data_IF_518366371134
#
_entry.id   IF_518366371134
#
_cell.length_a   1.000
_cell.length_b   1.000
_cell.length_c   1.000
_cell.angle_alpha   90.00
_cell.angle_beta   90.00
_cell.angle_gamma   90.00
#
_symmetry.space_group_name_H-M   'P 1'
#
loop_
_entity.id
_entity.type
_entity.pdbx_description
1 polymer ?
#
# COMPACT_ATOMS: atom_id res chain seq x y z
N UNK A 1 -7.16 19.50 5.12
CA UNK A 1 -7.36 20.49 3.67
C UNK A 1 -9.56 19.69 3.52
N UNK A 2 -9.85 21.32 4.40
CA UNK A 2 -11.23 21.06 4.56
C UNK A 2 -12.13 21.65 3.84
N UNK A 3 -11.18 22.77 3.54
CA UNK A 3 -12.20 23.62 2.36
C UNK A 3 -12.94 23.03 1.19
N UNK A 4 -12.88 21.78 0.69
CA UNK A 4 -13.55 21.44 -0.62
C UNK A 4 -14.44 20.56 0.07
N UNK A 5 -14.49 19.88 0.97
CA UNK A 5 -15.23 18.95 1.98
C UNK A 5 -16.04 19.64 3.06
N UNK A 6 -15.89 20.86 3.05
CA UNK A 6 -17.35 21.67 4.04
C UNK A 6 -18.28 22.37 2.83
N UNK A 7 -18.36 22.18 1.30
CA UNK A 7 -18.93 22.84 0.79
C UNK A 7 -20.17 21.37 0.60
N UNK A 8 -19.80 20.12 0.68
CA UNK A 8 -20.72 18.93 0.32
C UNK A 8 -21.90 18.33 1.01
N UNK A 9 -22.84 18.51 0.52
CA UNK A 9 -23.72 17.33 1.28
C UNK A 9 -23.42 16.16 1.88
N UNK A 10 -22.41 15.58 1.24
CA UNK A 10 -22.04 13.80 1.78
C UNK A 10 -21.29 13.99 2.35
N UNK A 11 -20.66 13.13 3.39
CA UNK A 11 -19.81 12.94 4.59
C UNK A 11 -18.90 12.01 3.54
N UNK A 12 -17.51 12.96 2.98
CA UNK A 12 -16.64 11.87 2.93
C UNK A 12 -15.75 11.75 3.37
N UNK A 13 -15.79 12.19 5.22
CA UNK A 13 -14.80 11.32 5.58
C UNK A 13 -15.43 9.76 6.00
N UNK A 14 -14.84 9.02 6.25
CA UNK A 14 -14.40 7.25 6.57
C UNK A 14 -13.70 7.26 7.40
N UNK A 15 -13.63 7.30 8.39
CA UNK A 15 -12.84 6.10 9.47
C UNK A 15 -12.87 4.65 9.58
N UNK A 16 -11.64 3.75 9.27
CA UNK A 16 -11.97 2.55 9.33
C UNK A 16 -11.22 2.02 10.36
N UNK A 17 -11.60 0.69 11.26
CA UNK A 17 -10.87 0.50 12.41
C UNK A 17 -10.85 -1.38 12.24
N UNK A 18 -10.27 -1.65 12.78
CA UNK A 18 -10.02 -3.33 12.75
C UNK A 18 -10.32 -3.61 11.65
N UNK A 19 -11.21 -4.78 11.68
CA UNK A 19 -11.92 -6.06 10.10
C UNK A 19 -12.36 -4.69 9.16
N UNK A 20 -12.66 -3.79 9.29
CA UNK A 20 -13.14 -2.60 8.01
C UNK A 20 -11.97 -1.98 7.53
N UNK A 21 -10.98 -1.97 8.51
CA UNK A 21 -9.50 -1.18 8.07
C UNK A 21 -9.20 -2.77 6.77
N UNK A 22 -8.73 -3.45 7.56
CA UNK A 22 -8.19 -4.78 6.98
C UNK A 22 -8.48 -4.97 5.46
N UNK A 23 -9.90 -5.16 5.64
CA UNK A 23 -10.59 -5.66 4.54
C UNK A 23 -10.39 -4.21 3.59
N UNK A 24 -10.67 -2.94 3.40
CA UNK A 24 -10.19 -1.65 2.50
C UNK A 24 -8.87 -1.84 2.36
N UNK A 25 -7.79 -2.22 3.01
CA UNK A 25 -6.56 -2.37 2.60
C UNK A 25 -5.83 -3.39 1.64
N UNK A 26 -7.06 -4.36 1.92
CA UNK A 26 -7.60 -5.39 1.13
C UNK A 26 -7.76 -5.56 -0.40
N UNK A 27 -8.78 -5.15 -0.43
CA UNK A 27 -9.55 -4.33 -1.41
C UNK A 27 -8.34 -3.54 -2.00
N UNK A 28 -7.94 -2.57 -1.85
CA UNK A 28 -7.29 -1.83 -2.51
C UNK A 28 -5.68 -2.27 -3.16
N UNK A 29 -5.50 -3.18 -2.35
CA UNK A 29 -3.70 -4.02 -2.79
C UNK A 29 -4.22 -5.11 -3.95
N UNK A 30 -5.30 -5.80 -4.05
CA UNK A 30 -5.67 -6.44 -4.96
C UNK A 30 -6.07 -5.98 -6.57
N UNK A 31 -6.06 -4.39 -6.85
CA UNK A 31 -5.65 -3.53 -7.38
C UNK A 31 -3.99 -3.27 -7.97
N UNK A 32 -3.62 -3.24 -6.60
CA UNK A 32 -2.59 -2.55 -6.95
C UNK A 32 -1.39 -3.74 -7.37
N UNK A 33 -1.12 -4.07 -8.22
CA UNK A 33 0.64 -4.74 -8.44
C UNK A 33 1.95 -4.79 -7.71
N UNK A 34 1.84 -3.13 -7.23
CA UNK A 34 2.89 -2.77 -6.54
C UNK A 34 3.00 -1.81 -6.00
N UNK A 35 3.73 -1.77 -4.99
CA UNK A 35 3.82 -0.13 -4.16
C UNK A 35 5.30 0.67 -4.07
N UNK A 36 5.29 1.55 -3.52
CA UNK A 36 6.16 2.53 -3.22
C UNK A 36 6.86 1.97 -1.86
N UNK A 37 7.95 1.46 -1.60
CA UNK A 37 8.34 0.53 -0.14
C UNK A 37 9.36 2.01 0.10
N UNK A 38 8.92 2.82 1.42
CA UNK A 38 9.84 3.42 1.84
C UNK A 38 10.76 3.04 2.93
N UNK A 39 11.40 3.65 3.10
CA UNK A 39 12.90 3.21 4.74
C UNK A 39 13.14 4.44 4.76
N UNK A 40 13.68 4.17 6.41
CA UNK A 40 14.53 5.34 6.62
C UNK A 40 13.67 6.30 6.91
N UNK A 41 12.79 6.38 7.30
CA UNK A 41 11.66 7.06 7.63
C UNK A 41 12.14 8.21 8.76
N UNK A 42 13.52 8.53 9.42
CA UNK A 42 13.61 9.52 10.26
C UNK A 42 13.94 10.80 10.15
N UNK A 43 13.60 11.67 11.03
CA UNK A 43 13.28 12.58 10.72
C UNK A 43 14.90 13.54 10.37
N UNK A 44 15.28 14.33 9.31
CA UNK A 44 16.11 15.51 8.69
C UNK A 44 16.70 14.69 7.45
N UNK A 45 16.58 13.46 7.24
CA UNK A 45 17.15 13.18 5.61
C UNK A 45 15.66 12.52 4.80
N UNK A 46 16.33 12.53 3.39
CA UNK A 46 15.00 12.26 2.70
C UNK A 46 15.18 10.54 2.84
N UNK A 47 13.62 9.60 2.92
CA UNK A 47 13.36 8.79 2.46
C UNK A 47 14.27 8.15 1.65
N UNK A 48 14.40 6.98 1.68
CA UNK A 48 14.77 6.01 1.06
C UNK A 48 13.81 5.20 0.02
N UNK A 49 12.97 5.21 -1.19
CA UNK A 49 11.73 4.86 -1.66
C UNK A 49 12.46 3.91 -2.89
N UNK A 50 11.91 2.79 -3.09
CA UNK A 50 11.76 1.75 -4.02
C UNK A 50 10.66 1.22 -4.86
N UNK A 51 10.03 0.69 -6.06
CA UNK A 51 9.19 0.21 -6.15
C UNK A 51 9.06 -1.34 -5.79
N UNK A 52 8.21 -2.27 -5.11
CA UNK A 52 8.40 -3.73 -5.00
C UNK A 52 6.54 -4.06 -5.03
N UNK A 53 7.18 -5.04 -5.78
CA UNK A 53 5.73 -6.26 -5.74
C UNK A 53 5.55 -6.67 -4.22
N UNK A 54 3.88 -7.04 -4.29
CA UNK A 54 3.58 -7.74 -2.83
C UNK A 54 3.44 -9.09 -3.95
N UNK A 55 3.68 -10.03 -2.97
CA UNK A 55 3.43 -11.39 -3.67
C UNK A 55 2.34 -11.82 -2.58
N UNK A 56 1.81 -11.23 -1.16
CA UNK A 56 0.71 -11.72 -0.60
C UNK A 56 0.23 -10.22 0.18
N UNK A 57 -1.08 -11.02 0.54
CA UNK A 57 -1.86 -10.25 1.42
C UNK A 57 -2.26 -11.26 2.56
N UNK A 58 -1.63 -11.19 3.75
CA UNK A 58 -2.33 -12.06 4.76
C UNK A 58 -4.23 -11.55 5.21
N UNK A 59 -4.59 -12.28 5.56
CA UNK A 59 -5.81 -12.10 6.37
C UNK A 59 -5.94 -10.90 7.48
N UNK A 60 -4.94 -10.28 8.04
CA UNK A 60 -4.62 -9.60 9.04
C UNK A 60 -3.87 -8.59 8.46
N UNK A 61 -4.05 -8.32 6.99
CA UNK A 61 -3.05 -7.08 6.50
C UNK A 61 -1.53 -7.27 6.22
N UNK A 62 -1.28 -8.24 7.17
CA UNK A 62 0.23 -8.27 6.76
C UNK A 62 0.46 -8.62 5.24
N UNK A 63 1.38 -7.79 4.45
CA UNK A 63 2.15 -7.89 3.31
C UNK A 63 2.87 -8.57 3.39
N UNK A 64 3.63 -9.54 2.47
CA UNK A 64 4.77 -10.06 2.15
C UNK A 64 5.70 -9.68 0.52
N UNK A 65 6.73 -9.65 0.86
CA UNK A 65 7.72 -9.20 -0.32
C UNK A 65 8.71 -10.00 -0.42
N UNK A 66 9.16 -10.14 -1.34
CA UNK A 66 10.63 -10.78 -1.80
C UNK A 66 11.70 -10.21 -1.81
N UNK A 67 13.20 -10.75 -1.46
CA UNK A 67 14.13 -9.34 -1.71
C UNK A 67 15.28 -9.82 -1.02
N UNK A 68 16.31 -9.19 -1.81
CA UNK A 68 18.33 -9.99 -1.73
C UNK A 68 19.03 -9.32 -0.51
N UNK A 69 19.15 -10.76 0.56
CA UNK A 69 19.65 -10.23 1.50
C UNK A 69 20.86 -9.11 1.44
N UNK A 70 21.57 -9.00 0.35
CA UNK A 70 22.47 -7.87 0.17
C UNK A 70 22.15 -6.42 -0.40
N UNK A 71 20.58 -6.39 -0.56
CA UNK A 71 19.63 -4.94 -0.67
C UNK A 71 19.79 -4.21 0.37
N UNK A 72 20.25 -2.76 -0.26
CA UNK A 72 20.26 -1.63 0.51
C UNK A 72 19.09 -1.48 1.75
N UNK A 73 18.13 -1.87 1.47
CA UNK A 73 16.68 -2.02 2.05
C UNK A 73 16.69 -2.87 3.07
N UNK A 74 17.50 -3.96 3.38
CA UNK A 74 17.33 -5.31 4.00
C UNK A 74 18.28 -4.53 5.25
N UNK A 75 19.27 -3.45 5.09
CA UNK A 75 19.92 -2.81 6.10
C UNK A 75 19.55 -2.07 6.66
N UNK A 76 18.69 -1.61 5.80
CA UNK A 76 17.82 -0.32 6.36
C UNK A 76 17.02 -0.71 7.20
N UNK A 77 16.06 -2.06 6.95
CA UNK A 77 14.85 -2.38 7.71
C UNK A 77 15.62 -2.57 9.29
N UNK A 78 16.70 -3.24 9.20
CA UNK A 78 17.75 -3.98 10.19
C UNK A 78 17.78 -2.87 10.90
N UNK A 79 18.34 -1.66 10.01
CA UNK A 79 18.68 -0.35 11.17
C UNK A 79 17.29 0.57 11.55
N UNK A 80 16.61 0.35 11.27
CA UNK A 80 15.25 0.79 11.38
C UNK A 80 13.86 0.00 11.10
N UNK A 81 13.21 -0.60 11.69
CA UNK A 81 12.27 -1.62 11.06
C UNK A 81 10.82 -0.64 10.57
N UNK A 82 10.57 0.67 10.84
CA UNK A 82 9.79 1.48 10.13
C UNK A 82 9.89 1.69 8.82
N UNK A 83 8.36 1.20 8.06
CA UNK A 83 8.50 1.35 7.48
C UNK A 83 6.88 1.76 6.60
N UNK A 84 6.92 2.61 5.26
CA UNK A 84 5.43 3.20 4.91
C UNK A 84 5.61 2.83 3.58
N UNK A 85 4.21 1.88 3.03
CA UNK A 85 3.41 1.56 1.78
C UNK A 85 3.32 1.96 1.06
N UNK A 86 2.84 3.06 -0.29
CA UNK A 86 2.67 4.37 -0.48
C UNK A 86 1.62 2.91 -1.82
N UNK A 87 0.91 3.23 -1.87
CA UNK A 87 -0.20 2.32 -3.05
C UNK A 87 -0.96 3.70 -3.97
N UNK A 88 -1.08 2.95 -5.17
CA UNK A 88 -1.96 3.67 -6.43
C UNK A 88 -2.80 2.69 -6.83
N UNK A 89 -4.06 1.99 -6.39
CA UNK A 89 -4.92 1.07 -6.56
C UNK A 89 -5.28 1.24 -8.34
N UNK A 90 -5.87 2.25 -8.37
CA UNK A 90 -6.37 2.50 -10.16
C UNK A 90 -5.81 3.68 -10.31
N UNK A 91 -6.27 4.12 -11.74
CA UNK A 91 -5.84 5.12 -12.80
C UNK A 91 -5.62 6.54 -11.74
N UNK A 92 -6.81 6.76 -11.28
CA UNK A 92 -7.85 7.75 -11.40
C UNK A 92 -8.50 8.14 -9.81
N UNK A 93 -8.25 7.17 -8.95
CA UNK A 93 -8.50 6.83 -8.02
C UNK A 93 -8.36 5.64 -7.07
N UNK A 94 -8.71 5.19 -5.87
CA UNK A 94 -7.56 4.25 -5.26
C UNK A 94 -6.42 5.08 -4.52
N UNK A 95 -5.83 5.72 -3.26
CA UNK A 95 -4.70 6.20 -3.11
C UNK A 95 -4.68 5.13 -1.25
N UNK A 96 -3.37 4.61 -1.54
CA UNK A 96 -3.06 4.11 0.35
C UNK A 96 -2.17 4.55 0.48
N UNK A 97 -1.44 5.12 1.74
CA UNK A 97 -0.43 5.36 2.96
C UNK A 97 -0.39 4.28 3.95
N UNK A 98 0.39 3.46 4.04
CA UNK A 98 0.18 2.54 5.21
C UNK A 98 1.39 2.64 5.74
N UNK A 99 1.79 2.97 7.10
CA UNK A 99 2.77 2.90 8.17
C UNK A 99 2.72 1.46 8.86
N UNK A 100 3.91 1.11 9.08
CA UNK A 100 4.21 -0.32 10.12
C UNK A 100 5.59 -0.74 9.89
N UNK A 101 5.66 -1.85 10.71
CA UNK A 101 7.10 -2.39 10.64
C UNK A 101 7.48 -3.57 9.95
N UNK A 102 8.82 -3.98 9.53
CA UNK A 102 8.74 -4.60 8.88
C UNK A 102 10.11 -5.60 9.50
N UNK A 103 10.34 -6.63 9.44
CA UNK A 103 10.86 -7.80 9.54
C UNK A 103 11.25 -8.65 8.52
N UNK A 104 12.84 -9.44 8.46
CA UNK A 104 13.29 -10.06 7.43
C UNK A 104 13.43 -10.95 7.81
N UNK A 105 13.16 -12.12 7.27
CA UNK A 105 13.95 -13.69 7.06
C UNK A 105 14.18 -14.63 6.09
N UNK A 106 15.12 -15.59 6.48
CA UNK A 106 15.20 -16.61 5.42
C UNK A 106 14.69 -18.20 5.54
N UNK A 107 13.34 -17.74 6.03
CA UNK A 107 12.06 -18.93 6.13
C UNK A 107 11.94 -19.48 4.28
N UNK A 108 12.54 -20.61 4.64
CA UNK A 108 12.46 -21.28 3.61
C UNK A 108 10.70 -22.03 2.86
N UNK A 109 10.23 -22.17 3.62
CA UNK A 109 8.58 -22.65 3.50
C UNK A 109 7.91 -21.54 2.87
N UNK A 110 8.32 -20.31 3.27
CA UNK A 110 7.21 -18.85 2.99
C UNK A 110 8.50 -18.04 1.53
N UNK A 111 9.34 -18.37 1.61
CA UNK A 111 10.27 -18.27 0.14
C UNK A 111 9.37 -19.14 -1.13
N UNK A 112 9.48 -20.75 -0.82
CA UNK A 112 8.50 -21.45 -1.37
C UNK A 112 6.79 -20.83 -1.90
N UNK A 113 6.26 -20.47 -0.83
CA UNK A 113 4.67 -20.03 -0.88
C UNK A 113 4.88 -18.81 -1.48
N UNK A 114 5.90 -17.55 -1.52
CA UNK A 114 5.76 -16.68 -2.01
C UNK A 114 6.25 -16.36 -3.70
N UNK A 115 6.78 -17.72 -3.66
CA UNK A 115 7.76 -17.93 -5.25
C UNK A 115 6.51 -17.62 -6.46
N UNK A 116 7.52 -16.88 -7.34
CA UNK A 116 6.70 -16.65 -8.77
C UNK A 116 8.13 -16.85 -9.77
N UNK A 117 7.61 -17.83 -10.80
CA UNK A 117 8.35 -18.03 -11.78
C UNK A 117 9.53 -16.45 -12.31
N UNK A 118 8.31 -15.53 -12.45
CA UNK A 118 9.38 -14.63 -13.15
C UNK A 118 10.33 -14.06 -11.93
N UNK A 119 10.59 -14.31 -10.81
CA UNK A 119 11.95 -13.90 -10.21
C UNK A 119 13.17 -14.73 -10.01
N UNK A 120 12.75 -15.72 -11.06
CA UNK A 120 14.39 -16.13 -11.60
C UNK A 120 15.10 -15.26 -12.16
N UNK A 121 14.33 -13.89 -12.84
CA UNK A 121 14.90 -12.49 -13.58
C UNK A 121 15.96 -11.89 -11.88
N UNK A 122 15.44 -11.75 -11.16
CA UNK A 122 16.54 -11.35 -9.96
C UNK A 122 17.41 -12.69 -9.25
N UNK A 123 16.51 -13.78 -9.25
CA UNK A 123 17.48 -15.28 -8.28
C UNK A 123 17.27 -15.85 -9.36
N UNK A 124 18.32 -16.31 -9.38
CA UNK A 124 18.90 -17.21 -10.91
C UNK A 124 19.17 -18.27 -10.50
N UNK A 125 19.30 -18.84 -9.58
CA UNK A 125 19.50 -19.96 -8.35
C UNK A 125 17.86 -20.91 -8.44
N UNK A 126 16.62 -20.10 -8.76
CA UNK A 126 15.31 -20.42 -8.77
C UNK A 126 15.14 -19.89 -6.85
N UNK A 127 14.07 -20.77 -6.72
CA UNK A 127 13.58 -20.50 -4.92
C UNK A 127 14.39 -20.67 -3.87
N UNK A 128 15.81 -21.93 -4.59
CA UNK A 128 17.13 -21.96 -3.56
C UNK A 128 18.26 -20.92 -3.83
N UNK A 129 17.55 -19.93 -4.51
CA UNK A 129 19.22 -18.78 -4.18
C UNK A 129 18.98 -18.77 -2.97
N UNK A 130 20.74 -18.64 -2.31
CA UNK A 130 20.99 -18.37 -1.09
C UNK A 130 20.69 -16.91 -0.73
N UNK A 131 20.78 -15.88 -1.34
CA UNK A 131 19.97 -14.64 -1.42
C UNK A 131 19.09 -14.30 -0.90
N UNK A 132 17.81 -15.38 -1.33
CA UNK A 132 16.54 -15.01 -1.16
C UNK A 132 16.41 -14.29 0.58
N UNK A 133 15.60 -13.44 0.75
CA UNK A 133 14.91 -13.37 2.19
C UNK A 133 13.52 -13.19 1.77
N UNK A 134 12.67 -12.90 3.29
CA UNK A 134 11.35 -12.40 3.09
C UNK A 134 11.18 -11.22 3.93
N UNK A 135 10.93 -10.40 3.21
CA UNK A 135 9.82 -9.27 4.04
C UNK A 135 8.74 -9.19 4.57
N UNK A 136 8.49 -9.43 5.89
CA UNK A 136 7.19 -9.39 6.52
C UNK A 136 6.95 -7.69 7.22
N UNK A 137 5.85 -7.14 6.63
CA UNK A 137 5.13 -6.53 6.92
C UNK A 137 3.94 -6.32 7.85
N UNK A 138 3.97 -5.40 8.64
CA UNK A 138 2.66 -5.34 9.57
C UNK A 138 2.27 -4.10 9.53
N UNK A 139 1.04 -3.35 9.21
CA UNK A 139 0.47 -2.26 9.21
C UNK A 139 0.24 -2.07 10.20
N UNK A 140 0.13 -0.89 11.29
CA UNK A 140 0.61 -0.16 12.34
C UNK A 140 -1.04 0.79 12.18
N UNK A 141 -1.24 2.07 11.23
CA UNK A 141 -2.03 2.60 10.65
C UNK A 141 -1.55 3.08 9.45
N UNK A 142 -2.75 3.53 8.51
CA UNK A 142 -2.80 4.14 7.26
C UNK A 142 -3.66 5.38 6.94
N UNK A 143 -3.95 5.85 5.65
CA UNK A 143 -4.82 6.76 5.30
C UNK A 143 -5.14 6.52 3.93
N UNK A 144 -6.59 6.51 3.28
CA UNK A 144 -6.79 6.06 2.34
C UNK A 144 -7.76 7.26 1.11
N UNK A 145 -7.66 7.38 0.20
CA UNK A 145 -8.60 8.55 -0.66
C UNK A 145 -8.98 7.46 -2.11
N UNK A 146 -10.64 7.08 -2.09
CA UNK A 146 -10.77 6.30 -3.11
C UNK A 146 -12.30 6.93 -3.39
N UNK A 147 -12.74 6.80 -4.05
CA UNK A 147 -14.13 7.10 -4.50
C UNK A 147 -15.59 5.66 -4.01
N UNK A 148 -16.47 6.59 -3.55
CA UNK A 148 -17.76 5.87 -2.67
C UNK A 148 -18.32 4.84 -4.60
N UNK A 149 -18.44 4.96 -5.36
CA UNK A 149 -19.60 4.78 -6.66
C UNK A 149 -18.26 4.36 -7.83
N UNK A 150 -17.02 4.14 -7.23
CA UNK A 150 -16.12 3.95 -8.15
C UNK A 150 -15.69 5.35 -9.34
N UNK A 151 -14.34 4.68 -10.23
CA UNK A 151 -13.74 6.13 -11.06
C UNK A 151 -14.68 6.53 -12.16
N UNK A 152 -15.64 5.79 -12.59
CA UNK A 152 -16.44 5.94 -14.23
C UNK A 152 -17.53 6.56 -13.35
N UNK A 153 -18.31 6.56 -12.13
CA UNK A 153 -19.18 7.31 -11.82
C UNK A 153 -18.65 8.88 -11.27
N UNK A 154 -17.75 8.65 -10.51
CA UNK A 154 -17.14 9.55 -9.74
C UNK A 154 -16.61 11.10 -11.17
N UNK A 155 -15.87 10.05 -12.23
CA UNK A 155 -16.06 10.85 -13.52
C UNK A 155 -16.83 11.60 -13.87
N UNK A 156 -18.07 11.05 -14.11
CA UNK A 156 -19.49 11.72 -14.32
C UNK A 156 -19.95 12.56 -13.37
N UNK A 157 -19.80 12.64 -12.25
CA UNK A 157 -20.23 13.58 -11.35
C UNK A 157 -19.37 14.61 -11.63
N UNK A 158 -18.23 14.96 -11.75
CA UNK A 158 -17.51 15.29 -11.73
C UNK A 158 -18.07 16.51 -12.73
N UNK A 159 -17.94 15.89 -14.41
CA UNK A 159 -18.57 16.55 -15.36
C UNK A 159 -19.43 17.12 -15.13
N UNK A 160 -20.48 16.51 -14.60
CA UNK A 160 -22.13 17.28 -14.45
C UNK A 160 -21.95 18.50 -13.64
N UNK A 161 -20.94 17.57 -12.23
CA UNK A 161 -20.52 19.27 -11.25
C UNK A 161 -20.24 20.62 -11.69
N UNK A 162 -19.06 20.05 -12.83
CA UNK A 162 -18.78 21.07 -14.09
C UNK A 162 -19.78 22.41 -14.48
N UNK A 163 -20.89 21.32 -14.94
CA UNK A 163 -21.67 21.85 -15.50
C UNK A 163 -22.48 22.76 -15.15
N UNK A 164 -22.85 22.35 -14.27
CA UNK A 164 -24.16 23.12 -13.15
C UNK A 164 -23.04 23.99 -11.89
N UNK A 165 -22.21 24.41 -11.57
CA UNK A 165 -21.48 25.31 -10.56
C UNK A 165 -21.35 24.77 -9.22
N UNK A 166 -21.79 23.56 -9.14
CA UNK A 166 -21.71 22.41 -8.11
C UNK A 166 -20.85 21.89 -7.79
N UNK A 167 -20.22 21.41 -6.81
CA UNK A 167 -19.32 20.73 -6.26
C UNK A 167 -19.91 19.07 -5.83
N UNK A 168 -20.03 18.27 -6.89
CA UNK A 168 -20.13 16.88 -7.27
C UNK A 168 -19.11 15.98 -6.92
N UNK A 169 -18.32 15.64 -5.82
CA UNK A 169 -17.35 15.03 -5.51
C UNK A 169 -18.11 14.02 -4.72
N UNK A 170 -17.27 12.62 -5.66
CA UNK A 170 -17.63 10.93 -5.10
C UNK A 170 -16.66 10.55 -4.60
N UNK A 171 -15.76 11.31 -3.93
CA UNK A 171 -14.17 11.06 -3.06
C UNK A 171 -15.08 10.43 -1.77
N UNK A 172 -14.19 9.77 -1.06
CA UNK A 172 -14.06 9.33 0.37
C UNK A 172 -12.81 9.14 0.75
N UNK A 173 -12.43 9.31 1.85
CA UNK A 173 -11.31 9.54 2.11
C UNK A 173 -11.11 8.89 3.75
N UNK A 174 -10.63 8.77 4.80
CA UNK A 174 -10.33 8.19 5.81
C UNK A 174 -8.71 7.81 6.79
N UNK A 175 -9.00 7.83 7.87
CA UNK A 175 -7.87 6.55 8.59
C UNK A 175 -7.86 5.47 8.21
N UNK A 176 -7.27 4.61 8.65
CA UNK A 176 -6.95 2.98 8.73
C UNK A 176 -6.26 2.64 10.06
N UNK A 177 -7.41 1.93 10.71
CA UNK A 177 -6.77 1.46 11.66
C UNK A 177 -6.56 -0.09 12.10
N UNK A 178 -6.01 -0.90 11.00
CA UNK A 178 -5.97 -2.81 11.79
C UNK A 178 -5.80 -3.21 12.70
#
# INVERSE_FOLDING_TARGET
MDSINQQQEENNRQNLTNADAIEKIREMFDEADCCFFCTNMQARRAFTTRPMAVQKIDRDGTCWFLSANDSKKNKEIDSDPTVQLLFQASKHAGFVSLSGNASISTNKSMIRELWNPIMKTWFTKGEDDPRITVIKFVPVEGYYWDTKHGALVAFAKQIAGAMVGKTMDDSVEGTLKP
#
